data_IF_321231395421
#
_entry.id   IF_321231395421
#
_cell.length_a   1.000
_cell.length_b   1.000
_cell.length_c   1.000
_cell.angle_alpha   90.00
_cell.angle_beta   90.00
_cell.angle_gamma   90.00
#
_symmetry.space_group_name_H-M   'P 1'
#
loop_
_entity.id
_entity.type
_entity.pdbx_description
1 polymer ?
#
# COMPACT_ATOMS: atom_id res chain seq x y z
N UNK A 1 -0.54 12.17 28.40
CA UNK A 1 -1.68 11.32 27.80
C UNK A 1 -1.20 9.89 27.65
N UNK A 2 -1.66 8.87 28.67
CA UNK A 2 -1.81 7.33 27.97
C UNK A 2 -2.67 7.23 26.80
N UNK A 3 -1.72 7.05 25.74
CA UNK A 3 -1.83 6.72 24.63
C UNK A 3 -2.87 5.09 24.33
N UNK A 4 -4.23 5.35 23.79
CA UNK A 4 -4.81 4.30 24.35
C UNK A 4 -5.10 3.73 22.81
N UNK A 5 -3.98 2.25 23.00
CA UNK A 5 -3.57 1.62 21.39
C UNK A 5 -5.27 1.17 20.67
N UNK A 6 -6.06 0.89 21.47
CA UNK A 6 -7.03 0.04 21.08
C UNK A 6 -7.51 1.11 20.23
N UNK A 7 -7.88 2.51 20.97
CA UNK A 7 -8.78 3.51 19.65
C UNK A 7 -7.68 3.84 18.41
N UNK A 8 -6.19 4.11 18.80
CA UNK A 8 -6.07 4.20 17.46
C UNK A 8 -5.47 2.91 15.90
N UNK A 9 -6.07 1.97 16.48
CA UNK A 9 -5.98 1.06 15.99
C UNK A 9 -7.99 0.91 15.36
N UNK A 10 -8.58 1.11 15.95
CA UNK A 10 -9.74 1.27 15.67
C UNK A 10 -10.19 2.58 14.37
N UNK A 11 -9.31 3.56 15.02
CA UNK A 11 -9.24 4.38 13.52
C UNK A 11 -8.47 3.94 12.54
N UNK A 12 -8.10 3.41 12.83
CA UNK A 12 -6.61 2.77 11.54
C UNK A 12 -7.88 1.52 10.02
N UNK A 13 -8.60 1.06 11.50
CA UNK A 13 -9.49 -0.16 10.74
C UNK A 13 -10.86 0.75 10.06
N UNK A 14 -10.95 2.14 10.41
CA UNK A 14 -12.02 2.35 9.33
C UNK A 14 -12.03 2.38 8.12
N UNK A 15 -10.61 2.62 7.24
CA UNK A 15 -10.29 2.30 6.27
C UNK A 15 -11.14 4.14 5.25
N UNK A 16 -12.07 4.65 5.09
CA UNK A 16 -12.72 5.44 5.15
C UNK A 16 -12.63 6.80 5.70
N UNK A 17 -12.45 7.77 5.32
CA UNK A 17 -11.88 8.82 6.13
C UNK A 17 -12.25 10.15 5.10
N UNK A 18 -12.34 11.67 5.42
CA UNK A 18 -13.08 12.81 5.67
C UNK A 18 -11.95 13.11 4.69
N UNK A 19 -11.95 14.77 3.77
CA UNK A 19 -11.04 15.03 3.13
C UNK A 19 -10.02 15.71 4.33
N UNK A 20 -8.79 15.35 3.89
CA UNK A 20 -7.75 16.55 4.27
C UNK A 20 -6.85 17.23 4.00
N UNK A 21 -6.27 18.63 4.56
CA UNK A 21 -5.46 19.06 3.90
C UNK A 21 -4.14 18.69 3.24
N UNK A 22 -3.70 17.95 3.67
CA UNK A 22 -2.60 17.26 2.86
C UNK A 22 -2.17 15.72 3.34
N UNK A 23 -2.40 14.97 2.12
CA UNK A 23 -1.69 13.96 2.17
C UNK A 23 -0.66 13.36 1.22
N UNK A 24 0.15 12.74 1.52
CA UNK A 24 1.66 12.27 0.91
C UNK A 24 0.91 10.58 0.41
N UNK A 25 1.12 10.41 -0.35
CA UNK A 25 1.32 8.94 -0.82
C UNK A 25 2.61 8.50 -1.43
N UNK A 26 3.04 7.26 -1.02
CA UNK A 26 4.26 6.26 -1.60
C UNK A 26 3.96 5.25 -1.74
N UNK A 27 4.60 4.91 -3.34
CA UNK A 27 4.97 3.50 -3.46
C UNK A 27 5.49 2.49 -2.91
N UNK A 28 5.79 1.52 -3.54
CA UNK A 28 6.44 0.15 -3.14
C UNK A 28 7.66 0.28 -2.70
N UNK A 29 7.87 -0.55 -1.54
CA UNK A 29 9.09 -0.42 -0.59
C UNK A 29 10.28 -1.80 -1.22
N UNK A 30 9.07 -2.70 -1.22
CA UNK A 30 10.30 -4.36 -1.51
C UNK A 30 11.64 -4.34 -0.10
N UNK A 31 11.12 -4.32 0.61
CA UNK A 31 11.93 -4.66 1.71
C UNK A 31 13.47 -3.44 2.14
N UNK A 32 13.47 -2.40 1.11
CA UNK A 32 14.36 -0.92 0.95
C UNK A 32 14.48 -0.08 2.56
N UNK A 33 14.66 -0.28 3.42
CA UNK A 33 14.31 0.48 4.46
C UNK A 33 15.39 1.70 4.48
N UNK A 34 16.04 2.19 3.91
CA UNK A 34 16.86 3.04 3.39
C UNK A 34 15.55 4.36 2.20
N UNK A 35 15.33 3.60 1.43
CA UNK A 35 13.92 3.88 0.53
C UNK A 35 13.10 4.50 1.36
N UNK A 36 12.43 3.76 2.01
CA UNK A 36 11.44 4.35 3.14
C UNK A 36 11.80 5.83 3.90
N UNK A 37 13.28 5.49 4.45
CA UNK A 37 13.54 6.92 5.47
C UNK A 37 13.52 8.23 4.41
N UNK A 38 14.49 8.05 3.19
CA UNK A 38 14.43 8.92 2.15
C UNK A 38 13.54 9.80 1.27
N UNK A 39 12.28 8.41 1.29
CA UNK A 39 11.46 9.18 0.84
C UNK A 39 10.08 9.95 2.00
N UNK A 40 10.18 9.76 3.18
CA UNK A 40 9.34 10.50 4.39
C UNK A 40 10.22 11.70 4.71
N UNK A 41 11.41 11.40 4.68
CA UNK A 41 12.37 12.73 5.28
C UNK A 41 12.35 13.86 3.39
N UNK A 42 12.60 13.70 2.55
CA UNK A 42 12.20 14.03 1.28
C UNK A 42 10.43 14.92 1.48
N UNK A 43 9.75 14.10 1.67
CA UNK A 43 8.34 14.47 1.93
C UNK A 43 8.00 15.76 3.30
N UNK A 44 8.89 15.64 4.46
CA UNK A 44 9.20 16.20 5.32
C UNK A 44 8.31 15.88 6.33
N UNK A 45 8.05 14.10 6.62
CA UNK A 45 7.30 13.40 7.43
C UNK A 45 7.64 12.99 8.48
N UNK A 46 9.67 12.35 8.71
CA UNK A 46 9.82 12.30 10.00
C UNK A 46 11.02 12.87 9.66
N UNK A 47 12.05 13.43 11.03
CA UNK A 47 12.81 14.31 11.29
C UNK A 47 14.11 12.98 10.95
N UNK A 48 15.84 13.34 10.91
CA UNK A 48 16.75 12.67 10.52
C UNK A 48 16.68 11.71 12.18
N UNK A 49 16.26 11.73 13.09
CA UNK A 49 16.02 10.70 14.10
C UNK A 49 15.07 9.39 13.99
N UNK A 50 13.97 9.98 12.52
CA UNK A 50 12.71 9.22 12.35
C UNK A 50 11.50 9.22 13.74
N UNK A 51 11.40 10.59 13.63
CA UNK A 51 10.56 11.29 14.82
C UNK A 51 9.62 11.57 13.90
N UNK A 52 8.08 11.39 13.58
CA UNK A 52 6.96 12.94 13.28
C UNK A 52 7.36 13.81 13.38
N UNK A 53 7.26 14.50 12.10
CA UNK A 53 7.07 15.69 12.25
C UNK A 53 6.12 16.75 11.50
N UNK A 54 5.37 15.80 10.48
CA UNK A 54 4.24 15.69 9.46
C UNK A 54 2.89 16.50 10.36
N UNK A 55 3.25 16.71 11.18
CA UNK A 55 1.79 17.49 12.21
C UNK A 55 0.72 16.40 11.93
N UNK A 56 -0.19 17.30 10.67
CA UNK A 56 -1.80 16.45 10.74
C UNK A 56 -1.81 15.96 9.04
N UNK A 57 -0.77 15.69 8.64
CA UNK A 57 -0.39 15.03 6.96
C UNK A 57 -0.50 14.03 7.50
N UNK A 58 -1.53 13.31 6.81
CA UNK A 58 -1.82 12.01 6.18
C UNK A 58 -0.97 11.14 5.57
N UNK A 59 -0.28 10.01 5.36
CA UNK A 59 0.16 9.47 5.06
C UNK A 59 0.17 8.05 4.43
N UNK A 60 -0.07 7.66 3.24
CA UNK A 60 -0.61 6.42 2.27
C UNK A 60 0.65 5.56 2.11
N UNK A 61 0.22 4.76 2.35
CA UNK A 61 1.76 3.81 1.78
C UNK A 61 0.94 2.35 0.75
N UNK A 62 1.77 2.60 -0.11
CA UNK A 62 0.45 1.50 -1.36
C UNK A 62 0.78 0.45 -1.73
N UNK A 63 1.22 -0.34 0.12
CA UNK A 63 1.47 -2.29 -0.04
C UNK A 63 2.45 -2.38 -0.55
N UNK A 64 3.48 -3.16 -0.45
CA UNK A 64 4.60 -4.18 -0.80
C UNK A 64 5.63 -4.14 -0.22
N UNK A 65 5.33 -3.96 1.04
CA UNK A 65 6.31 -3.47 2.39
C UNK A 65 7.43 -4.15 2.57
N UNK A 66 7.48 -5.79 2.01
CA UNK A 66 8.11 -6.89 2.22
C UNK A 66 9.13 -7.32 0.57
N UNK A 67 9.91 -8.87 1.07
CA UNK A 67 10.02 -9.06 -0.27
C UNK A 67 11.10 -8.44 -1.04
N UNK A 68 11.96 -8.16 -0.52
CA UNK A 68 13.73 -7.72 -1.39
C UNK A 68 14.32 -8.30 -2.13
N UNK A 69 14.12 -9.47 -2.59
CA UNK A 69 14.75 -10.64 -3.44
C UNK A 69 15.12 -9.76 -5.08
N UNK A 70 16.06 -9.68 -4.99
CA UNK A 70 16.72 -9.09 -6.26
C UNK A 70 16.04 -9.33 -7.66
N UNK A 71 15.32 -8.27 -8.30
CA UNK A 71 14.67 -8.08 -9.95
C UNK A 71 16.06 -8.99 -11.16
N UNK A 72 16.88 -8.54 -10.42
CA UNK A 72 18.00 -8.57 -11.49
C UNK A 72 19.42 -8.86 -10.55
N UNK A 73 20.62 -9.13 -11.54
CA UNK A 73 21.67 -9.35 -10.68
C UNK A 73 22.76 -8.67 -9.43
N UNK A 74 22.43 -7.60 -8.83
CA UNK A 74 22.65 -6.78 -7.93
C UNK A 74 22.18 -7.44 -6.82
N UNK A 75 23.58 -7.44 -5.82
CA UNK A 75 23.67 -7.62 -4.77
C UNK A 75 23.49 -7.38 -3.16
N UNK A 76 22.83 -5.94 -3.57
CA UNK A 76 22.29 -5.32 -2.05
C UNK A 76 21.21 -5.52 -1.56
N UNK A 77 21.34 -7.03 -0.58
CA UNK A 77 20.11 -7.60 0.09
C UNK A 77 20.66 -6.95 1.30
N UNK A 78 19.81 -6.75 2.69
CA UNK A 78 19.36 -6.35 4.02
C UNK A 78 18.40 -7.20 4.50
N UNK A 79 18.49 -7.27 5.53
CA UNK A 79 17.57 -7.56 6.76
C UNK A 79 16.73 -6.37 7.26
N UNK A 80 15.97 -5.82 6.56
CA UNK A 80 15.04 -4.62 6.88
C UNK A 80 13.61 -4.58 6.79
N UNK A 81 12.89 -6.03 7.04
CA UNK A 81 11.80 -6.38 6.58
C UNK A 81 11.00 -5.81 8.13
N UNK A 82 11.55 -6.35 9.54
CA UNK A 82 11.47 -6.15 10.25
C UNK A 82 11.47 -4.58 10.70
N UNK A 83 12.61 -3.88 10.32
CA UNK A 83 13.00 -2.34 11.08
C UNK A 83 11.99 -1.44 10.26
N UNK A 84 11.11 -1.73 8.79
CA UNK A 84 10.38 -1.08 8.09
C UNK A 84 9.06 -1.10 9.06
N UNK A 85 8.33 -2.60 9.35
CA UNK A 85 7.37 -2.44 9.96
C UNK A 85 7.41 -2.08 11.09
N UNK A 86 8.20 -1.97 11.99
CA UNK A 86 8.36 -1.58 12.98
C UNK A 86 8.08 0.00 13.11
N UNK A 87 9.03 0.67 12.11
CA UNK A 87 8.97 2.08 11.89
C UNK A 87 7.72 2.50 11.54
N UNK A 88 6.69 1.64 10.65
CA UNK A 88 5.42 1.98 10.31
C UNK A 88 4.51 2.25 11.76
N UNK A 89 4.69 0.94 12.56
CA UNK A 89 4.12 0.84 13.58
C UNK A 89 3.90 2.19 14.36
N UNK A 90 5.42 2.55 14.97
CA UNK A 90 5.81 3.85 15.10
C UNK A 90 5.35 5.03 14.99
N UNK A 91 4.98 5.55 12.99
CA UNK A 91 4.72 6.00 12.81
C UNK A 91 3.38 6.53 12.71
N UNK A 92 2.58 4.93 13.01
CA UNK A 92 1.21 5.28 13.06
C UNK A 92 1.09 5.71 14.59
N UNK A 93 1.66 5.77 15.35
CA UNK A 93 1.16 5.71 17.03
C UNK A 93 1.63 7.01 16.88
N UNK A 94 2.69 7.19 16.38
CA UNK A 94 2.87 9.53 16.80
C UNK A 94 2.28 10.02 15.83
N UNK A 95 1.99 9.25 14.81
CA UNK A 95 0.68 10.96 13.54
C UNK A 95 -0.65 11.29 14.21
N UNK A 96 -0.99 9.92 14.54
CA UNK A 96 -2.16 9.98 15.30
C UNK A 96 -1.80 11.18 16.62
N UNK A 97 -0.90 11.29 17.09
CA UNK A 97 -1.06 12.03 18.36
C UNK A 97 -1.40 13.80 18.12
N UNK A 98 -0.96 13.79 16.52
CA UNK A 98 -1.09 15.35 15.81
C UNK A 98 -1.63 15.16 15.23
N UNK A 99 -3.20 14.91 15.29
CA UNK A 99 -3.99 14.33 14.25
C UNK A 99 -3.94 14.09 12.85
N UNK A 100 -2.73 13.60 12.61
CA UNK A 100 -1.92 12.97 11.09
C UNK A 100 -2.78 11.67 11.42
N UNK A 101 -2.26 10.65 10.41
CA UNK A 101 -2.09 9.72 10.10
C UNK A 101 -1.15 8.82 9.42
N UNK A 102 -0.53 7.29 9.30
CA UNK A 102 0.19 6.76 8.85
C UNK A 102 -0.72 5.25 8.04
N UNK A 103 -1.25 5.32 7.03
CA UNK A 103 -2.42 4.63 6.64
C UNK A 103 -1.30 3.51 5.61
N UNK A 104 -0.91 2.40 5.93
CA UNK A 104 -0.89 1.59 4.73
C UNK A 104 -1.71 0.47 4.26
N UNK A 105 -1.66 0.15 3.24
CA UNK A 105 -2.30 -0.36 2.21
C UNK A 105 -1.85 -1.99 2.18
N UNK A 106 -2.52 -2.99 2.21
CA UNK A 106 -2.05 -4.38 2.47
C UNK A 106 -1.82 -4.61 0.56
N UNK A 107 -0.45 -5.00 0.20
CA UNK A 107 0.19 -5.37 -1.06
C UNK A 107 -0.24 -7.28 -1.07
N UNK A 108 0.12 -7.69 -2.64
CA UNK A 108 0.24 -8.66 -2.38
C UNK A 108 1.01 -9.72 -1.84
N UNK A 109 2.50 -9.25 -1.82
CA UNK A 109 3.55 -9.59 -1.41
C UNK A 109 3.35 -9.71 0.66
N UNK A 110 2.63 -8.90 1.13
CA UNK A 110 2.23 -9.64 2.18
C UNK A 110 1.21 -10.35 2.44
N UNK A 111 0.35 -10.56 1.18
CA UNK A 111 -0.54 -11.28 1.69
C UNK A 111 0.52 -12.92 0.77
N UNK A 112 1.25 -13.17 0.17
CA UNK A 112 1.99 -13.73 -0.39
C UNK A 112 3.18 -14.78 0.77
N UNK A 113 3.64 -13.77 1.40
CA UNK A 113 4.11 -14.46 2.59
C UNK A 113 3.16 -14.75 3.95
N UNK A 114 2.05 -14.18 3.99
CA UNK A 114 0.91 -14.85 5.23
C UNK A 114 0.70 -16.55 3.93
N UNK A 115 0.50 -16.58 2.86
CA UNK A 115 0.41 -17.93 2.42
C UNK A 115 1.46 -18.63 2.07
N UNK A 116 2.49 -18.27 2.90
CA UNK A 116 3.55 -18.95 2.55
C UNK A 116 4.05 -19.03 1.86
N UNK A 117 4.38 -18.34 0.70
CA UNK A 117 5.08 -17.83 -0.70
C UNK A 117 6.09 -17.24 -0.67
N UNK A 118 7.12 -17.53 -0.69
CA UNK A 118 8.80 -17.01 -0.25
C UNK A 118 9.37 -16.69 -1.65
N UNK A 119 8.92 -16.60 -3.02
CA UNK A 119 9.59 -16.74 -4.08
C UNK A 119 10.46 -15.66 -3.89
N UNK A 120 10.18 -14.23 -3.60
CA UNK A 120 10.64 -13.14 -3.63
C UNK A 120 11.23 -12.69 -2.42
N UNK A 121 10.74 -13.33 -1.26
CA UNK A 121 11.76 -13.26 -0.16
C UNK A 121 13.58 -13.28 -0.29
N UNK A 122 14.25 -12.16 0.11
CA UNK A 122 15.75 -12.18 0.22
C UNK A 122 16.52 -13.48 0.75
N UNK A 123 17.56 -13.48 0.48
CA UNK A 123 17.99 -14.50 1.30
C UNK A 123 18.84 -13.93 2.80
N UNK A 124 18.42 -12.07 3.06
CA UNK A 124 18.88 -11.93 4.11
C UNK A 124 17.84 -11.93 5.06
N UNK A 125 16.81 -11.63 4.37
CA UNK A 125 14.49 -11.83 4.75
C UNK A 125 14.70 -13.19 5.32
N UNK A 126 15.01 -14.15 4.44
CA UNK A 126 14.89 -15.44 5.03
C UNK A 126 15.66 -15.98 5.92
N UNK A 127 17.14 -15.58 6.52
CA UNK A 127 17.99 -15.43 7.47
C UNK A 127 17.68 -14.95 8.96
N UNK A 128 16.87 -14.06 8.64
CA UNK A 128 16.05 -13.87 9.89
C UNK A 128 15.77 -14.81 10.61
N UNK A 129 15.37 -15.60 9.97
CA UNK A 129 14.31 -16.91 10.36
C UNK A 129 15.48 -18.31 10.60
N UNK A 130 15.28 -19.19 11.36
CA UNK A 130 16.05 -20.71 11.56
C UNK A 130 15.50 -21.51 10.75
N UNK A 131 13.68 -21.17 9.79
CA UNK A 131 13.68 -22.06 8.95
C UNK A 131 12.46 -21.63 8.42
N UNK A 132 12.07 -22.40 7.03
CA UNK A 132 11.20 -21.20 6.38
C UNK A 132 9.67 -21.58 7.08
N UNK A 133 9.53 -22.69 8.26
CA UNK A 133 8.76 -22.64 8.38
C UNK A 133 8.52 -22.25 9.68
N UNK A 134 9.69 -21.96 10.27
CA UNK A 134 9.34 -20.57 11.36
C UNK A 134 9.05 -19.14 11.09
N UNK A 135 9.65 -19.29 9.45
CA UNK A 135 8.90 -17.40 8.44
C UNK A 135 7.33 -17.81 9.01
N UNK A 136 6.85 -18.96 8.08
CA UNK A 136 5.49 -19.57 7.66
C UNK A 136 4.52 -19.11 9.15
N UNK A 137 5.25 -19.56 10.50
CA UNK A 137 4.76 -19.18 11.96
C UNK A 137 4.36 -18.04 12.23
N UNK A 138 5.42 -17.38 11.90
CA UNK A 138 5.33 -16.08 12.32
C UNK A 138 3.82 -15.27 11.10
N UNK A 139 4.08 -15.56 9.82
CA UNK A 139 3.53 -14.56 9.01
C UNK A 139 1.89 -15.38 8.87
N UNK A 140 1.59 -16.68 8.94
CA UNK A 140 0.34 -17.14 8.75
C UNK A 140 -0.56 -16.42 9.28
N UNK A 141 -2.25 -16.64 8.63
CA UNK A 141 -3.32 -16.37 9.20
C UNK A 141 -3.43 -16.45 10.47
N UNK A 142 -3.86 -16.05 11.08
CA UNK A 142 -3.86 -16.00 12.69
C UNK A 142 -2.55 -15.93 13.48
N UNK A 143 -2.02 -15.67 12.82
CA UNK A 143 -0.42 -15.22 13.96
C UNK A 143 -0.12 -13.95 13.71
N UNK A 144 0.82 -13.22 14.76
CA UNK A 144 1.91 -12.47 14.75
C UNK A 144 1.59 -11.27 13.67
N UNK A 145 2.34 -11.53 12.62
CA UNK A 145 1.82 -10.17 11.58
C UNK A 145 0.39 -10.58 10.90
N UNK A 146 -0.20 -10.99 10.94
CA UNK A 146 -1.43 -11.60 10.00
C UNK A 146 -2.55 -10.56 11.12
N UNK A 147 -2.43 -10.63 12.52
CA UNK A 147 -2.97 -10.14 12.99
C UNK A 147 -2.60 -8.69 13.13
N UNK A 148 -1.25 -8.20 13.42
CA UNK A 148 -0.73 -6.86 12.99
C UNK A 148 -1.53 -6.06 12.22
N UNK A 149 -1.49 -6.83 10.28
CA UNK A 149 -2.29 -5.92 9.35
C UNK A 149 -3.57 -5.99 9.39
N UNK A 150 -4.19 -7.40 10.22
CA UNK A 150 -5.66 -7.02 9.99
C UNK A 150 -6.03 -6.02 11.56
N UNK A 151 -5.23 -5.15 12.78
CA UNK A 151 -6.05 -4.46 13.47
C UNK A 151 -5.15 -3.28 12.43
N UNK A 152 -4.81 -2.86 11.72
CA UNK A 152 -3.76 -1.53 11.24
C UNK A 152 -3.87 -1.31 9.75
N UNK A 153 -4.36 -2.25 9.00
CA UNK A 153 -4.11 -2.28 8.00
C UNK A 153 -5.33 -2.51 6.95
N UNK A 154 -5.70 -1.34 5.52
CA UNK A 154 -6.62 -1.97 4.98
C UNK A 154 -6.16 -2.72 3.78
N UNK A 155 -6.96 -3.49 2.98
CA UNK A 155 -6.55 -3.28 1.22
C UNK A 155 -6.97 -2.06 0.50
N UNK A 156 -8.22 -1.62 1.09
CA UNK A 156 -8.47 -0.24 0.18
C UNK A 156 -8.33 0.37 1.87
N UNK A 157 -8.36 1.99 0.94
CA UNK A 157 -8.36 3.34 1.35
C UNK A 157 -9.36 4.28 0.95
N UNK A 158 -10.03 5.06 1.45
CA UNK A 158 -10.79 6.33 1.12
C UNK A 158 -10.65 7.08 1.68
N UNK A 159 -9.77 8.51 1.41
CA UNK A 159 -9.85 9.68 1.86
C UNK A 159 -10.55 10.66 0.82
N UNK A 160 -11.44 11.36 1.66
CA UNK A 160 -12.19 12.09 0.55
C UNK A 160 -12.53 11.39 -1.12
N UNK A 161 -12.09 11.97 -1.92
CA UNK A 161 -12.33 11.90 -3.13
C UNK A 161 -11.06 11.09 -4.00
N UNK A 162 -10.15 10.23 -3.10
CA UNK A 162 -9.13 9.59 -3.70
C UNK A 162 -9.46 7.86 -2.59
N UNK A 163 -9.30 6.76 -3.61
CA UNK A 163 -9.56 5.70 -3.56
C UNK A 163 -8.00 5.39 -3.63
N UNK A 164 -7.23 4.15 -2.44
CA UNK A 164 -6.04 4.14 -2.44
C UNK A 164 -6.60 2.64 -2.47
N UNK A 165 -5.45 1.57 -3.31
CA UNK A 165 -5.51 0.33 -3.19
C UNK A 165 -4.22 -0.26 -4.12
N UNK A 166 -3.57 -1.47 -3.68
CA UNK A 166 -2.65 -2.02 -4.23
C UNK A 166 -2.29 -2.18 -6.19
N UNK A 167 -3.28 -2.63 -6.33
CA UNK A 167 -3.00 -3.12 -7.94
C UNK A 167 -3.69 -2.43 -8.44
N UNK A 168 -5.58 -2.11 -8.05
CA UNK A 168 -6.23 -1.92 -8.47
C UNK A 168 -7.56 -2.04 -8.30
N UNK A 169 -8.74 -1.40 -9.08
CA UNK A 169 -10.20 -2.32 -8.85
C UNK A 169 -10.95 -2.46 -9.87
N UNK A 170 -11.47 -3.68 -9.84
CA UNK A 170 -12.42 -3.96 -10.95
C UNK A 170 -13.80 -3.54 -10.99
N UNK A 171 -14.32 -3.12 -12.06
CA UNK A 171 -15.84 -2.85 -12.41
C UNK A 171 -17.08 -3.92 -11.12
N UNK A 172 -16.25 -5.34 -11.59
CA UNK A 172 -17.38 -6.25 -11.16
C UNK A 172 -16.93 -6.39 -9.57
N UNK A 173 -15.80 -5.97 -8.63
CA UNK A 173 -15.64 -5.54 -7.35
C UNK A 173 -16.90 -4.63 -7.25
N UNK A 174 -16.32 -4.00 -7.61
CA UNK A 174 -17.17 -2.37 -7.44
C UNK A 174 -18.58 -2.12 -7.55
N UNK A 175 -19.04 -3.24 -8.27
CA UNK A 175 -20.53 -3.18 -8.65
C UNK A 175 -21.32 -4.09 -6.88
N UNK A 176 -19.88 -5.26 -6.81
CA UNK A 176 -20.85 -6.63 -5.60
C UNK A 176 -20.41 -5.96 -4.28
N UNK A 177 -19.50 -5.10 -4.34
CA UNK A 177 -18.94 -4.88 -2.37
C UNK A 177 -18.80 -3.51 -2.58
N UNK A 178 -19.39 -2.82 -1.06
CA UNK A 178 -18.46 -1.72 -0.56
C UNK A 178 -17.06 -1.66 -0.08
N UNK A 179 -16.91 -0.51 -0.16
CA UNK A 179 -14.91 -0.53 0.96
C UNK A 179 -15.25 -1.27 2.29
N UNK A 180 -15.80 -0.85 2.99
CA UNK A 180 -16.45 -1.51 4.27
C UNK A 180 -15.93 -3.35 4.09
N UNK A 181 -17.09 -3.32 2.97
CA UNK A 181 -17.25 -5.25 3.38
C UNK A 181 -15.57 -6.19 2.81
N UNK A 182 -15.42 -5.15 1.48
CA UNK A 182 -13.54 -5.73 1.39
C UNK A 182 -12.59 -5.36 2.45
N UNK A 183 -12.77 -4.57 3.13
CA UNK A 183 -11.65 -4.36 4.15
C UNK A 183 -11.97 -5.39 5.44
N UNK A 184 -13.64 -5.79 5.71
CA UNK A 184 -14.04 -6.70 6.56
C UNK A 184 -13.59 -8.45 6.43
N UNK A 185 -14.00 -8.38 5.33
CA UNK A 185 -13.46 -10.24 4.44
C UNK A 185 -11.44 -10.13 5.11
N UNK A 186 -11.06 -9.28 4.19
CA UNK A 186 -9.63 -9.22 4.90
C UNK A 186 -9.32 -9.63 6.26
N UNK A 187 -9.87 -8.76 7.12
CA UNK A 187 -9.27 -8.54 8.46
C UNK A 187 -10.21 -9.93 9.04
N UNK A 188 -10.95 -10.31 8.47
CA UNK A 188 -11.74 -11.57 9.67
C UNK A 188 -10.87 -12.80 8.59
N UNK A 189 -10.38 -12.82 7.87
CA UNK A 189 -9.42 -13.93 7.23
C UNK A 189 -7.52 -13.59 7.69
N UNK A 190 -7.69 -12.85 8.01
CA UNK A 190 -6.20 -12.55 8.61
C UNK A 190 -6.37 -12.93 10.43
N UNK A 191 -7.65 -12.30 10.83
CA UNK A 191 -7.89 -13.07 12.22
C UNK A 191 -7.93 -14.81 12.34
N UNK A 192 -8.08 -15.27 11.39
CA UNK A 192 -8.32 -16.81 10.98
C UNK A 192 -9.80 -17.29 11.40
N UNK A 193 -10.45 -15.80 11.37
CA UNK A 193 -12.30 -16.23 11.76
C UNK A 193 -12.52 -16.60 9.77
N UNK A 194 -12.04 -17.32 9.01
CA UNK A 194 -12.97 -17.76 8.13
C UNK A 194 -14.00 -18.89 7.58
N UNK A 195 -14.70 -18.28 7.13
CA UNK A 195 -15.98 -19.10 6.82
C UNK A 195 -15.75 -20.01 5.76
N UNK A 196 -16.18 -20.85 4.99
CA UNK A 196 -16.45 -21.52 3.94
C UNK A 196 -17.13 -20.54 3.02
N UNK A 197 -18.04 -19.31 2.89
CA UNK A 197 -18.17 -18.78 1.96
C UNK A 197 -17.42 -17.53 2.07
N UNK A 198 -16.94 -17.56 2.60
CA UNK A 198 -15.52 -16.38 2.82
C UNK A 198 -14.57 -16.28 2.10
N UNK A 199 -14.05 -18.27 1.84
CA UNK A 199 -12.77 -18.36 0.93
C UNK A 199 -13.41 -18.07 -0.41
N UNK A 200 -14.26 -18.29 -1.29
CA UNK A 200 -14.46 -17.88 -2.62
C UNK A 200 -14.61 -16.37 -2.59
N UNK A 201 -14.86 -15.33 -2.00
CA UNK A 201 -15.14 -13.67 -1.74
C UNK A 201 -13.66 -13.34 -1.80
N UNK A 202 -12.78 -14.02 -0.68
CA UNK A 202 -11.21 -13.91 -0.43
C UNK A 202 -10.56 -14.08 -1.87
N UNK A 203 -10.89 -14.98 -2.47
CA UNK A 203 -10.39 -15.36 -3.99
C UNK A 203 -10.77 -14.61 -4.91
N UNK A 204 -11.97 -14.17 -4.52
CA UNK A 204 -11.90 -13.09 -5.97
C UNK A 204 -11.54 -11.89 -5.70
N UNK A 205 -11.58 -11.30 -4.10
CA UNK A 205 -11.06 -10.11 -4.24
C UNK A 205 -9.52 -9.69 -3.85
N UNK A 206 -8.52 -10.87 -3.50
CA UNK A 206 -7.51 -10.73 -3.37
C UNK A 206 -6.36 -11.79 -3.72
N UNK A 207 -7.06 -12.90 -4.69
CA UNK A 207 -6.17 -13.62 -5.38
C UNK A 207 -5.81 -13.45 -6.72
N UNK A 208 -6.57 -13.41 -7.52
CA UNK A 208 -7.00 -13.73 -8.79
C UNK A 208 -6.32 -12.64 -9.36
N UNK A 209 -5.87 -12.35 -10.80
CA UNK A 209 -5.64 -11.22 -11.65
C UNK A 209 -6.12 -10.13 -11.70
N UNK A 210 -7.49 -9.91 -11.66
CA UNK A 210 -8.56 -9.31 -11.40
C UNK A 210 -8.62 -8.89 -10.31
N UNK A 211 -7.63 -9.19 -9.36
CA UNK A 211 -8.50 -8.76 -7.62
C UNK A 211 -7.68 -6.93 -7.98
N UNK A 212 -8.24 -6.49 -6.51
CA UNK A 212 -7.26 -5.46 -6.06
C UNK A 212 -6.04 -6.06 -5.68
N UNK A 213 -5.20 -6.90 -5.25
CA UNK A 213 -3.92 -6.93 -5.13
C UNK A 213 -2.98 -6.84 -6.33
N UNK A 214 -3.67 -7.75 -7.52
CA UNK A 214 -2.75 -7.72 -8.57
C UNK A 214 -3.42 -7.45 -9.86
N UNK A 215 -4.15 -6.81 -9.87
CA UNK A 215 -4.91 -5.72 -11.12
C UNK A 215 -3.59 -4.89 -11.73
N UNK A 216 -4.00 -4.95 -13.39
CA UNK A 216 -2.77 -4.17 -13.42
C UNK A 216 -3.03 -3.34 -15.09
N UNK A 217 -4.70 -3.44 -15.10
CA UNK A 217 -5.22 -2.62 -16.07
C UNK A 217 -5.20 -1.42 -16.50
N UNK A 218 -5.07 -0.65 -15.23
CA UNK A 218 -4.44 0.76 -14.96
C UNK A 218 -3.29 1.00 -14.83
N UNK A 219 -2.31 0.17 -14.72
CA UNK A 219 -0.87 1.30 -14.76
C UNK A 219 -0.02 -0.21 -15.97
N UNK A 220 -0.66 -0.69 -16.65
CA UNK A 220 -0.18 -1.08 -18.25
C UNK A 220 -0.96 -0.06 -19.79
N UNK A 221 0.37 0.08 -20.51
CA UNK A 221 -0.31 0.47 -21.92
C UNK A 221 -0.83 -0.78 -22.28
N UNK A 222 -1.95 -0.41 -23.03
CA UNK A 222 -3.52 -0.45 -23.34
C UNK A 222 -3.53 -0.63 -24.67
N UNK A 223 -4.12 -1.78 -25.64
CA UNK A 223 -4.54 -1.45 -27.35
C UNK A 223 -5.32 0.02 -27.04
N UNK A 224 -5.91 0.53 -27.88
CA UNK A 224 -6.66 1.48 -27.90
C UNK A 224 -8.46 1.37 -27.47
N UNK A 225 -8.37 0.08 -28.55
CA UNK A 225 -10.13 -0.94 -27.99
C UNK A 225 -10.15 -1.01 -26.13
N UNK A 226 -8.94 -1.66 -25.94
CA UNK A 226 -8.81 -1.91 -24.69
C UNK A 226 -8.85 -0.81 -23.39
N UNK A 227 -8.51 0.50 -23.86
CA UNK A 227 -8.41 1.47 -23.25
C UNK A 227 -8.94 1.93 -23.17
N UNK A 228 -10.61 2.15 -23.96
CA UNK A 228 -11.42 2.88 -24.28
C UNK A 228 -12.47 2.44 -23.40
N UNK A 229 -12.25 0.85 -23.40
CA UNK A 229 -12.87 -0.13 -22.56
C UNK A 229 -12.66 0.26 -20.77
N UNK A 230 -11.22 0.50 -20.47
CA UNK A 230 -10.93 0.22 -19.17
C UNK A 230 -11.25 1.98 -18.52
N UNK A 231 -11.53 2.86 -19.48
CA UNK A 231 -11.71 4.32 -19.38
C UNK A 231 -13.31 4.38 -18.86
N UNK A 232 -14.10 3.84 -19.78
CA UNK A 232 -15.24 3.74 -19.53
C UNK A 232 -15.89 2.68 -17.92
N UNK A 233 -15.36 1.17 -17.64
CA UNK A 233 -14.99 0.92 -16.75
C UNK A 233 -14.70 2.17 -15.35
N UNK A 234 -13.52 2.43 -15.33
CA UNK A 234 -12.97 3.52 -14.33
C UNK A 234 -14.34 4.40 -13.68
N UNK A 235 -14.91 5.32 -15.21
CA UNK A 235 -16.01 5.85 -14.72
C UNK A 235 -16.94 5.74 -13.69
N UNK A 236 -17.46 4.19 -13.59
CA UNK A 236 -18.32 3.74 -13.60
C UNK A 236 -17.83 3.47 -11.37
N UNK A 237 -16.67 2.96 -11.96
CA UNK A 237 -15.92 2.70 -10.36
C UNK A 237 -15.79 3.79 -9.61
N UNK A 238 -15.04 4.79 -10.18
CA UNK A 238 -15.36 6.22 -9.66
C UNK A 238 -16.72 6.66 -9.04
N UNK A 239 -17.71 6.82 -9.95
CA UNK A 239 -18.79 7.34 -9.49
C UNK A 239 -19.38 5.83 -8.46
N UNK A 240 -19.40 4.59 -8.11
CA UNK A 240 -19.92 3.92 -7.36
C UNK A 240 -19.11 4.23 -5.86
N UNK A 241 -18.02 4.71 -6.12
CA UNK A 241 -17.42 5.11 -4.67
C UNK A 241 -16.98 6.18 -4.49
N UNK A 242 -18.14 7.33 -5.22
CA UNK A 242 -17.78 8.10 -5.23
C UNK A 242 -16.62 9.10 -4.56
N UNK A 243 -15.54 8.91 -5.66
CA UNK A 243 -14.08 9.30 -5.54
C UNK A 243 -13.60 10.18 -7.30
N UNK A 244 -12.73 10.54 -7.13
CA UNK A 244 -12.19 11.62 -8.77
C UNK A 244 -10.84 10.43 -9.30
N UNK A 245 -10.04 10.09 -8.36
CA UNK A 245 -8.95 9.40 -8.32
C UNK A 245 -8.77 8.09 -7.56
N UNK A 246 -7.79 7.11 -8.47
CA UNK A 246 -7.56 6.11 -7.72
C UNK A 246 -5.79 6.05 -7.72
N UNK A 247 -5.66 5.98 -7.14
CA UNK A 247 -3.89 5.90 -6.33
C UNK A 247 -3.63 4.49 -6.26
N UNK A 248 -2.48 3.71 -7.27
CA UNK A 248 -1.96 2.27 -7.29
C UNK A 248 -0.57 2.36 -7.31
N UNK A 249 -0.49 1.30 -6.92
CA UNK A 249 1.14 0.82 -6.66
C UNK A 249 1.30 -0.22 -7.78
N UNK A 250 1.94 -1.42 -7.12
CA UNK A 250 2.19 -3.09 -7.87
C UNK A 250 2.66 -3.25 -9.24
N UNK A 251 2.96 -1.92 -9.92
CA UNK A 251 3.66 -1.87 -11.07
C UNK A 251 4.50 -0.67 -11.72
N UNK A 252 6.08 -1.08 -11.41
CA UNK A 252 6.93 0.08 -11.57
C UNK A 252 6.84 1.06 -12.90
N UNK A 253 6.68 2.00 -12.39
CA UNK A 253 6.89 2.99 -13.77
C UNK A 253 8.18 3.73 -13.64
N UNK A 254 8.86 3.33 -15.18
CA UNK A 254 10.29 3.96 -15.20
C UNK A 254 10.92 5.14 -14.74
N UNK A 255 9.86 5.97 -15.23
CA UNK A 255 9.93 7.60 -15.41
C UNK A 255 9.45 8.29 -14.14
N UNK A 256 9.06 7.92 -13.33
CA UNK A 256 8.46 8.20 -11.90
C UNK A 256 6.77 8.07 -12.12
N UNK A 257 6.37 8.49 -11.13
CA UNK A 257 4.96 8.52 -11.16
C UNK A 257 3.84 9.25 -12.28
N UNK A 258 3.11 8.05 -12.82
CA UNK A 258 2.27 8.36 -13.90
C UNK A 258 0.82 8.32 -13.76
N UNK A 259 0.72 9.51 -14.38
CA UNK A 259 -0.88 10.15 -14.79
C UNK A 259 -1.42 9.38 -15.91
N UNK A 260 -2.71 8.72 -15.60
CA UNK A 260 -3.45 7.89 -16.74
C UNK A 260 -4.43 8.35 -16.81
N UNK A 261 -5.50 8.05 -17.98
CA UNK A 261 -7.31 8.28 -18.03
C UNK A 261 -7.03 9.95 -17.90
N UNK A 262 -6.67 10.91 -18.18
CA UNK A 262 -6.72 12.12 -18.31
C UNK A 262 -6.76 12.68 -16.12
N UNK A 263 -5.43 11.53 -15.38
CA UNK A 263 -5.24 12.05 -14.40
C UNK A 263 -6.34 10.89 -13.03
N UNK A 264 -7.21 10.39 -13.60
CA UNK A 264 -8.02 9.75 -13.05
C UNK A 264 -7.23 8.42 -12.01
N UNK A 265 -6.27 8.18 -12.82
CA UNK A 265 -5.50 7.00 -12.25
C UNK A 265 -4.06 8.11 -12.15
N UNK A 266 -3.37 7.44 -10.68
CA UNK A 266 -2.10 7.97 -10.25
C UNK A 266 -1.40 6.71 -10.20
N UNK A 267 -0.49 6.41 -10.89
CA UNK A 267 1.01 5.24 -10.51
C UNK A 267 1.43 5.39 -9.75
N UNK A 268 1.73 5.13 -8.56
CA UNK A 268 2.89 5.55 -7.72
C UNK A 268 3.89 4.88 -7.49
N UNK A 269 4.10 3.25 -7.67
CA UNK A 269 5.20 2.86 -7.82
C UNK A 269 6.20 3.38 -8.52
N UNK A 270 7.47 3.66 -8.23
CA UNK A 270 8.00 4.05 -9.13
C UNK A 270 10.02 3.46 -8.89
N UNK A 271 9.33 1.77 -8.47
CA UNK A 271 10.85 1.05 -8.40
C UNK A 271 11.62 1.20 -7.41
N UNK A 272 11.38 2.25 -6.70
CA UNK A 272 12.03 2.81 -5.40
C UNK A 272 13.32 2.13 -4.78
N UNK A 273 12.78 0.79 -4.53
CA UNK A 273 13.83 -0.37 -4.40
C UNK A 273 14.92 -0.58 -4.66
N UNK A 274 16.14 -0.68 -4.32
CA UNK A 274 17.63 -1.13 -4.91
C UNK A 274 17.38 -2.92 -5.45
N UNK A 275 16.07 -3.48 -5.06
CA UNK A 275 15.28 -4.93 -5.52
C UNK A 275 14.88 -4.75 -7.50
N UNK A 276 15.17 -3.41 -7.53
CA UNK A 276 14.95 -3.49 -8.81
C UNK A 276 15.70 -2.83 -10.33
N UNK A 277 16.87 -2.92 -8.98
CA UNK A 277 18.29 -2.65 -9.67
C UNK A 277 18.89 -0.98 -9.99
N UNK A 278 19.73 -0.87 -10.32
CA UNK A 278 20.64 0.12 -10.32
C UNK A 278 20.61 1.29 -11.78
N UNK A 279 19.59 1.25 -12.48
CA UNK A 279 19.90 1.83 -14.05
C UNK A 279 19.35 3.40 -13.76
N UNK A 280 19.34 3.70 -12.60
CA UNK A 280 18.96 5.09 -11.80
C UNK A 280 19.11 5.35 -10.79
N UNK A 281 20.15 6.39 -10.61
CA UNK A 281 20.99 6.66 -9.10
C UNK A 281 19.42 6.89 -7.99
N UNK A 282 19.84 6.46 -6.88
CA UNK A 282 18.68 5.73 -6.35
C UNK A 282 17.79 7.35 -5.48
N UNK A 283 18.65 8.65 -5.59
CA UNK A 283 17.63 10.06 -5.72
C UNK A 283 16.65 9.96 -6.48
N UNK A 284 16.50 10.16 -7.78
CA UNK A 284 16.23 10.24 -9.04
C UNK A 284 14.88 8.71 -8.84
N UNK A 285 15.35 8.09 -8.12
CA UNK A 285 13.98 6.86 -8.38
C UNK A 285 12.98 7.33 -6.80
N UNK A 286 13.63 7.73 -5.88
CA UNK A 286 12.64 8.69 -4.60
C UNK A 286 11.34 9.63 -5.23
N UNK A 287 10.21 8.74 -5.35
CA UNK A 287 8.99 9.84 -5.39
C UNK A 287 7.78 9.56 -4.30
N UNK A 288 7.40 10.59 -4.25
CA UNK A 288 5.94 10.69 -3.61
C UNK A 288 4.93 11.74 -4.40
N UNK A 289 3.57 11.12 -4.08
CA UNK A 289 2.43 12.01 -4.49
C UNK A 289 2.12 13.10 -3.68
N UNK A 290 2.38 14.43 -3.50
CA UNK A 290 1.50 15.18 -2.61
C UNK A 290 -0.06 16.02 -2.85
N UNK A 291 -0.69 15.45 -2.05
CA UNK A 291 -2.12 16.51 -2.14
C UNK A 291 -2.15 17.19 -1.10
N UNK A 292 -2.69 18.40 -1.62
CA UNK A 292 -3.43 19.45 -1.30
C UNK A 292 -4.24 20.06 -1.16
N UNK A 293 -5.31 20.31 -0.42
CA UNK A 293 -6.41 21.30 -0.28
C UNK A 293 -6.44 22.08 -0.03
N UNK A 294 -6.77 23.19 -0.25
CA UNK A 294 -6.17 24.79 -0.32
C UNK A 294 -7.44 25.55 -0.84
N UNK A 295 -8.28 25.93 0.05
CA UNK A 295 -9.48 27.47 -0.30
C UNK A 295 -10.26 26.59 -1.22
N UNK A 296 -10.65 24.97 -1.12
CA UNK A 296 -11.53 24.76 -2.48
C UNK A 296 -10.98 24.37 -3.85
N UNK A 297 -9.50 24.07 -3.84
CA UNK A 297 -8.76 24.40 -4.62
C UNK A 297 -7.71 22.87 -4.64
N UNK A 298 -7.47 21.57 -5.15
CA UNK A 298 -6.84 20.55 -4.84
C UNK A 298 -5.28 21.15 -5.68
N UNK A 299 -4.62 20.50 -5.44
CA UNK A 299 -3.27 20.25 -6.17
C UNK A 299 -2.82 19.27 -5.87
N UNK A 300 -2.53 18.48 -7.11
CA UNK A 300 -1.73 17.26 -7.25
C UNK A 300 -0.52 17.03 -7.71
N UNK A 301 0.47 17.04 -7.07
CA UNK A 301 2.07 17.36 -7.08
C UNK A 301 2.90 16.21 -7.34
N UNK A 302 3.47 15.94 -8.28
CA UNK A 302 4.27 14.57 -8.19
C UNK A 302 6.03 15.12 -7.76
N UNK A 303 6.56 14.69 -6.71
CA UNK A 303 7.81 15.14 -6.13
C UNK A 303 8.62 13.83 -6.45
#
# INVERSE_FOLDING_TARGET
>A
MKVNHNEIFKYYQKGIYPDYNKIIAIGDIHGDYNALLLVLIKAKIIDKNNKWIGGNTHVVQIGDILDRKPRNLDKNDEDSEFKIISLILKLQLESYQYGGGFHPVIGNHELMNILGIFDYVSPMGMGHFKSKEERLEYFKIGNTFSKYLACAWNPVIKIGKFLFCHGGMSLTIAKKYKITDINTIMRDTLYGNITHLSHDYFHELFLNQNSILWNRVYSTELSLQSNLIAEKNLDKILSIYDVEHIVIGHTPQENGIKKRFNGKVLCIDTGMSEAFGNKVKKNERIHYLEIIEEKDKRKIIMK
#
